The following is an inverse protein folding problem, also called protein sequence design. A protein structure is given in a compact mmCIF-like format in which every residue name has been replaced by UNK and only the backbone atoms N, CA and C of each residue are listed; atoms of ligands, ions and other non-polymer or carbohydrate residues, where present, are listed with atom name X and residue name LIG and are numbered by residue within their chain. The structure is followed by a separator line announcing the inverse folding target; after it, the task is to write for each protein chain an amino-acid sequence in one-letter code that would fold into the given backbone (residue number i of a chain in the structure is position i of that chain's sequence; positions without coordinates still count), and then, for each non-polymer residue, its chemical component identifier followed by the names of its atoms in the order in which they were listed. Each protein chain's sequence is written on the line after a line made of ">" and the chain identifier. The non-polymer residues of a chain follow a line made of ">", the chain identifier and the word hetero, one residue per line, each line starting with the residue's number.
data_IF_617169609627
#
_entry.id   IF_617169609627
#
_cell.length_a   1.000
_cell.length_b   1.000
_cell.length_c   1.000
_cell.angle_alpha   90.00
_cell.angle_beta   90.00
_cell.angle_gamma   90.00
#
_symmetry.space_group_name_H-M   'P 1'
#
loop_
_entity.id
_entity.type
_entity.pdbx_description
1 polymer ?
#
# COMPACT_ATOMS: atom_id res chain seq x y z
N UNK A 1 -21.13 -21.12 4.62
CA UNK A 1 -21.07 -20.08 3.31
C UNK A 1 -19.61 -19.38 3.75
N UNK A 2 -18.86 -19.04 2.57
CA UNK A 2 -17.42 -18.25 3.00
C UNK A 2 -17.77 -16.79 3.06
N UNK A 3 -17.42 -16.37 3.94
CA UNK A 3 -17.89 -14.57 4.00
C UNK A 3 -16.24 -14.00 3.39
N UNK A 4 -16.69 -12.83 2.87
CA UNK A 4 -15.45 -12.32 2.40
C UNK A 4 -15.54 -10.49 2.56
N UNK A 5 -14.69 -10.05 3.08
CA UNK A 5 -14.46 -8.49 3.06
C UNK A 5 -13.58 -7.75 1.66
N UNK A 6 -15.30 -6.79 1.01
CA UNK A 6 -14.35 -6.30 0.11
C UNK A 6 -14.51 -4.92 0.22
N UNK A 7 -13.23 -4.19 -0.20
CA UNK A 7 -13.22 -3.11 -0.67
C UNK A 7 -12.53 -2.17 -1.44
N UNK A 8 -12.64 -1.09 -2.07
CA UNK A 8 -11.68 -0.50 -2.79
C UNK A 8 -10.71 0.22 -2.41
N UNK A 9 -9.71 0.47 -3.47
CA UNK A 9 -8.62 0.98 -3.22
C UNK A 9 -8.38 2.21 -4.42
N UNK A 10 -8.61 3.68 -4.24
CA UNK A 10 -8.98 4.67 -5.12
C UNK A 10 -8.11 6.15 -4.39
N UNK A 11 -6.84 6.17 -5.58
CA UNK A 11 -6.57 7.46 -5.06
C UNK A 11 -5.73 8.82 -6.38
N UNK A 12 -5.20 9.26 -6.40
CA UNK A 12 -4.54 10.47 -7.63
C UNK A 12 -3.43 9.80 -8.16
N UNK A 13 -2.61 9.02 -6.93
CA UNK A 13 -1.77 8.10 -7.40
C UNK A 13 -1.45 6.71 -6.16
N UNK A 14 -0.49 5.71 -6.68
CA UNK A 14 -0.57 4.76 -6.48
C UNK A 14 1.46 4.06 -6.47
N UNK A 15 1.50 3.54 -5.21
CA UNK A 15 2.91 2.50 -5.74
C UNK A 15 2.91 1.62 -4.72
N UNK A 16 3.13 0.40 -5.95
CA UNK A 16 3.43 -0.71 -5.20
C UNK A 16 4.37 -1.56 -5.51
N UNK A 17 5.24 -1.37 -4.12
CA UNK A 17 6.80 -1.39 -4.69
C UNK A 17 7.37 -2.91 -4.63
N UNK A 18 8.04 -2.55 -5.74
CA UNK A 18 9.28 -4.11 -6.11
C UNK A 18 10.32 -3.94 -5.65
N UNK A 19 10.90 -4.92 -5.95
CA UNK A 19 12.68 -5.43 -5.63
C UNK A 19 13.13 -4.09 -5.98
N UNK A 20 14.00 -3.39 -6.05
CA UNK A 20 14.66 -1.69 -6.02
C UNK A 20 16.30 -1.57 -5.82
N UNK A 21 16.67 -2.49 -6.24
CA UNK A 21 18.62 -1.54 -5.73
C UNK A 21 18.76 -0.43 -6.17
N UNK A 22 19.13 0.63 -5.97
CA UNK A 22 19.63 1.87 -5.84
C UNK A 22 18.42 3.15 -5.86
N UNK A 23 18.50 4.13 -7.03
CA UNK A 23 18.11 5.33 -6.87
C UNK A 23 16.69 4.80 -7.14
N UNK A 24 16.18 4.21 -8.06
CA UNK A 24 15.06 4.26 -9.26
C UNK A 24 14.08 3.26 -8.00
N UNK A 25 13.22 3.54 -8.02
CA UNK A 25 11.68 2.83 -7.27
C UNK A 25 10.52 2.57 -7.85
N UNK A 26 10.78 1.41 -8.61
CA UNK A 26 10.13 0.96 -9.30
C UNK A 26 8.49 0.56 -8.68
N UNK A 27 7.45 0.51 -9.83
CA UNK A 27 5.88 0.40 -9.01
C UNK A 27 5.82 -0.88 -9.90
N UNK A 28 4.41 -2.13 -9.32
CA UNK A 28 4.00 -2.89 -9.72
C UNK A 28 2.53 -2.35 -10.08
N UNK A 29 1.80 -2.73 -11.20
CA UNK A 29 0.37 -1.98 -11.56
C UNK A 29 -0.75 -3.03 -10.73
N UNK A 30 -0.21 -4.05 -9.84
CA UNK A 30 -1.17 -4.50 -9.02
C UNK A 30 -0.09 -4.42 -7.19
N UNK A 31 -1.23 -4.26 -6.51
CA UNK A 31 -0.90 -4.39 -5.04
C UNK A 31 -0.10 -5.32 -4.88
N UNK A 32 1.13 -5.40 -3.86
CA UNK A 32 1.90 -6.55 -3.60
C UNK A 32 0.81 -7.39 -2.68
N UNK A 33 0.94 -8.54 -2.35
CA UNK A 33 0.13 -9.22 -0.73
C UNK A 33 0.92 -8.21 0.07
N UNK A 34 2.12 -8.30 0.57
CA UNK A 34 2.55 -7.42 1.64
C UNK A 34 2.01 -6.19 1.88
N UNK A 35 2.18 -5.50 0.55
CA UNK A 35 1.18 -3.91 0.89
C UNK A 35 0.00 -4.12 1.20
N UNK A 36 -1.10 -4.90 1.06
CA UNK A 36 -2.12 -4.91 1.41
C UNK A 36 -2.54 -5.47 2.78
N UNK A 37 -1.76 -6.50 2.62
CA UNK A 37 -1.37 -6.87 4.75
C UNK A 37 -1.13 -5.65 5.35
N UNK A 38 -0.06 -4.89 5.08
CA UNK A 38 0.48 -4.07 5.65
C UNK A 38 -0.81 -2.96 6.07
N UNK A 39 -1.54 -2.70 4.96
CA UNK A 39 -2.34 -2.08 5.02
C UNK A 39 -3.60 -2.36 5.74
N UNK A 40 -3.79 -3.45 5.96
CA UNK A 40 -4.95 -4.16 6.94
C UNK A 40 -4.24 -3.88 8.22
N UNK A 41 -3.35 -4.36 8.50
CA UNK A 41 -2.66 -4.14 10.03
C UNK A 41 -2.68 -3.02 10.25
N UNK A 42 -1.89 -2.19 9.61
CA UNK A 42 -2.37 -0.63 9.63
C UNK A 42 -3.83 -0.21 10.37
N UNK A 43 -5.09 -0.83 9.93
CA UNK A 43 -5.91 -0.10 9.98
C UNK A 43 -6.22 -0.89 11.21
N UNK A 44 -5.87 -1.95 11.66
CA UNK A 44 -5.99 -2.56 13.19
C UNK A 44 -4.88 -2.32 14.35
N UNK A 45 -3.87 -1.59 13.84
CA UNK A 45 -3.24 -1.03 14.83
C UNK A 45 -1.66 -2.18 15.23
N UNK A 46 -1.52 -2.78 14.50
CA UNK A 46 -0.24 -3.96 14.30
C UNK A 46 0.91 -3.19 14.06
N UNK A 47 1.85 -2.97 14.82
CA UNK A 47 3.10 -2.16 15.05
C UNK A 47 4.46 -2.63 13.89
N UNK A 48 5.47 -2.05 13.01
CA UNK A 48 6.47 -2.47 12.82
C UNK A 48 7.49 -3.80 13.75
N UNK A 49 7.51 -3.14 14.76
CA UNK A 49 8.73 -4.14 15.79
C UNK A 49 8.14 -5.17 16.30
N UNK A 50 6.36 -5.58 15.94
CA UNK A 50 5.59 -6.29 16.90
C UNK A 50 5.57 -7.61 15.98
N UNK A 51 6.78 -8.05 15.05
CA UNK A 51 7.00 -9.50 14.16
C UNK A 51 6.25 -10.68 14.51
N UNK A 52 5.51 -10.95 15.61
CA UNK A 52 5.24 -12.51 15.92
C UNK A 52 3.69 -11.78 15.28
N UNK A 53 3.39 -10.89 15.78
CA UNK A 53 1.79 -10.73 15.60
C UNK A 53 1.57 -10.37 13.42
N UNK A 54 2.74 -9.75 13.29
CA UNK A 54 2.61 -9.69 11.76
C UNK A 54 2.23 -10.88 10.88
N UNK A 55 3.45 -12.05 11.62
CA UNK A 55 3.44 -13.33 10.94
C UNK A 55 2.39 -14.40 11.22
N UNK A 56 1.83 -13.89 12.40
CA UNK A 56 0.35 -14.51 12.69
C UNK A 56 -0.39 -14.00 11.37
N UNK A 57 -0.80 -12.40 11.22
CA UNK A 57 -1.47 -11.77 10.04
C UNK A 57 -1.22 -12.96 8.82
N UNK A 58 -0.24 -12.44 8.69
CA UNK A 58 0.32 -12.69 7.18
C UNK A 58 -0.33 -14.29 6.83
N UNK A 59 -0.20 -15.10 7.87
CA UNK A 59 -0.63 -16.41 7.60
C UNK A 59 -2.22 -16.95 7.36
N UNK A 60 -3.19 -16.05 7.86
CA UNK A 60 -4.38 -16.35 7.84
C UNK A 60 -5.51 -15.82 7.15
N UNK A 61 -4.80 -14.72 6.18
CA UNK A 61 -6.12 -13.91 5.26
C UNK A 61 -5.04 -14.38 3.90
N UNK A 62 -6.02 -14.75 2.85
CA UNK A 62 -5.83 -14.99 1.70
C UNK A 62 -6.60 -13.44 0.80
N UNK A 63 -6.14 -12.94 -0.39
CA UNK A 63 -6.30 -11.82 -1.05
C UNK A 63 -6.52 -12.01 -3.12
N UNK A 64 -7.74 -11.28 -3.00
CA UNK A 64 -7.79 -11.32 -4.41
C UNK A 64 -7.91 -10.33 -4.81
N UNK A 65 -7.22 -9.79 -6.09
CA UNK A 65 -6.77 -7.99 -6.45
C UNK A 65 -7.55 -8.20 -7.99
N UNK A 66 -8.46 -7.42 -8.15
CA UNK A 66 -9.04 -6.83 -9.50
C UNK A 66 -8.59 -5.09 -9.41
N UNK A 67 -8.26 -4.99 -10.62
CA UNK A 67 -7.69 -3.55 -11.09
C UNK A 67 -8.10 -3.43 -12.72
N UNK A 68 -8.36 -1.71 -12.51
CA UNK A 68 -8.32 -1.25 -13.23
C UNK A 68 -7.33 -1.48 -14.68
N UNK A 69 -8.15 -1.69 -16.06
CA UNK A 69 -7.40 -2.12 -17.47
C UNK A 69 -6.11 -1.12 -17.77
N UNK A 70 -6.53 0.33 -17.34
CA UNK A 70 -5.89 1.23 -18.40
C UNK A 70 -5.30 2.44 -17.30
N UNK A 71 -4.49 2.07 -15.79
CA UNK A 71 -3.99 3.08 -15.46
C UNK A 71 -2.52 3.79 -15.95
N UNK A 72 -2.50 4.83 -15.62
CA UNK A 72 -1.65 5.73 -16.21
C UNK A 72 0.40 5.83 -15.51
N UNK A 73 0.82 5.37 -15.83
CA UNK A 73 2.31 5.37 -15.32
C UNK A 73 2.62 7.05 -15.52
N UNK A 74 3.47 7.23 -14.38
CA UNK A 74 3.99 8.66 -14.21
C UNK A 74 5.81 8.16 -13.07
N UNK A 75 6.27 8.92 -13.42
CA UNK A 75 7.49 9.07 -12.76
C UNK A 75 7.66 10.47 -11.98
N UNK A 76 8.02 10.35 -10.71
CA UNK A 76 8.31 11.91 -9.91
C UNK A 76 10.21 11.41 -9.69
N UNK A 77 10.52 12.62 -10.05
CA UNK A 77 11.75 13.34 -9.98
C UNK A 77 12.05 13.90 -8.56
N UNK A 78 12.61 13.17 -7.56
CA UNK A 78 12.55 13.28 -5.91
C UNK A 78 13.99 13.22 -5.69
N UNK A 79 14.24 15.08 -5.51
CA UNK A 79 15.56 15.43 -4.46
C UNK A 79 15.44 15.30 -3.49
N UNK A 80 16.76 14.61 -2.55
CA UNK A 80 16.63 14.79 -1.20
C UNK A 80 18.39 15.51 -0.72
N UNK A 81 18.38 16.88 -0.65
CA UNK A 81 19.55 17.54 -0.40
C UNK A 81 20.19 16.90 0.99
N UNK A 82 21.20 16.47 0.65
CA UNK A 82 22.34 16.31 1.86
C UNK A 82 23.69 16.42 1.66
N UNK A 83 24.47 17.00 3.13
CA UNK A 83 26.04 17.80 2.81
C UNK A 83 26.32 16.14 2.58
N UNK A 84 27.81 16.80 1.39
CA UNK A 84 28.68 15.95 1.20
C UNK A 84 29.41 15.29 2.88
N UNK A 85 29.79 14.24 2.75
CA UNK A 85 30.40 13.28 3.77
C UNK A 85 31.77 14.06 3.81
N UNK A 86 31.72 14.54 5.09
CA UNK A 86 33.01 15.29 5.76
C UNK A 86 33.43 14.64 6.38
N UNK A 87 34.83 13.85 6.33
CA UNK A 87 35.58 13.07 7.49
C UNK A 87 36.12 13.52 8.78
N UNK A 88 35.53 13.13 9.89
CA UNK A 88 35.56 13.91 11.00
C UNK A 88 34.67 14.90 11.37
N UNK A 89 33.71 15.37 11.04
CA UNK A 89 32.46 15.83 10.64
C UNK A 89 31.71 15.60 11.77
N UNK A 90 30.73 15.79 13.13
CA UNK A 90 29.67 15.81 13.84
C UNK A 90 29.25 16.76 13.87
N UNK A 91 27.94 16.30 12.97
CA UNK A 91 26.54 17.57 13.31
C UNK A 91 25.86 16.82 14.44
N UNK A 92 25.03 17.62 14.89
CA UNK A 92 24.34 17.23 16.60
C UNK A 92 23.14 17.80 15.75
N UNK A 93 22.39 18.10 14.79
CA UNK A 93 21.32 18.53 14.21
C UNK A 93 21.53 18.45 12.84
N UNK A 94 19.77 17.79 12.03
CA UNK A 94 20.10 18.02 10.48
C UNK A 94 20.15 19.64 9.98
N UNK A 95 19.36 20.70 11.15
CA UNK A 95 20.01 22.34 10.68
C UNK A 95 21.38 22.37 10.41
N UNK A 96 21.91 22.16 11.69
CA UNK A 96 23.44 22.33 11.31
C UNK A 96 24.45 21.42 9.72
N UNK A 97 24.07 20.13 9.75
CA UNK A 97 24.47 19.79 8.47
C UNK A 97 24.04 20.26 7.48
N UNK A 98 22.68 21.16 7.37
CA UNK A 98 22.45 21.93 6.20
C UNK A 98 22.86 23.24 6.19
N UNK A 99 23.51 23.68 7.04
CA UNK A 99 23.76 25.41 7.30
C UNK A 99 25.00 25.65 6.68
N UNK A 100 25.94 24.54 5.68
CA UNK A 100 27.04 25.32 4.77
C UNK A 100 26.67 25.05 3.55
N UNK A 101 26.44 25.56 2.74
CA UNK A 101 26.10 25.79 1.36
C UNK A 101 26.76 25.27 0.72
N UNK A 102 28.06 25.29 0.34
CA UNK A 102 28.86 24.66 0.02
C UNK A 102 29.34 23.01 -0.28
N UNK A 103 29.08 22.70 0.82
CA UNK A 103 28.77 21.15 1.29
C UNK A 103 27.49 20.10 0.80
N UNK A 104 26.65 21.64 0.60
CA UNK A 104 25.02 20.56 0.15
C UNK A 104 25.46 19.95 -1.38
N UNK A 105 25.04 18.38 -1.23
CA UNK A 105 24.90 17.67 -2.20
C UNK A 105 22.99 17.34 -2.74
N UNK A 106 22.77 16.93 -3.69
CA UNK A 106 21.78 16.27 -3.67
C UNK A 106 21.74 15.03 -3.88
N UNK A 107 20.84 14.02 -3.07
CA UNK A 107 20.61 12.60 -3.93
C UNK A 107 19.44 12.51 -4.36
N UNK A 108 19.39 11.66 -5.54
CA UNK A 108 18.35 11.74 -6.81
C UNK A 108 17.68 10.62 -6.65
N UNK A 109 16.27 10.46 -6.26
CA UNK A 109 15.85 9.58 -6.41
C UNK A 109 14.58 9.26 -7.53
N UNK A 110 14.22 8.64 -8.43
CA UNK A 110 13.37 8.22 -9.33
C UNK A 110 12.38 7.16 -8.66
N UNK A 111 11.10 7.95 -8.86
CA UNK A 111 10.03 7.11 -7.98
C UNK A 111 8.53 6.71 -9.03
N UNK A 112 8.36 5.27 -8.77
CA UNK A 112 7.46 5.09 -10.38
C UNK A 112 5.87 5.43 -9.67
N UNK A 113 4.68 5.65 -10.13
CA UNK A 113 3.47 5.61 -9.86
C UNK A 113 2.64 5.71 -10.64
N UNK A 114 1.22 4.74 -10.21
CA UNK A 114 0.39 4.33 -11.22
C UNK A 114 -0.82 6.17 -10.81
N UNK A 115 -0.92 6.34 -11.81
CA UNK A 115 -2.21 7.17 -12.08
C UNK A 115 -3.60 6.99 -12.56
N UNK A 116 -4.76 7.41 -12.14
CA UNK A 116 -6.07 7.24 -12.96
C UNK A 116 -6.42 5.77 -12.86
N UNK A 117 -5.86 4.99 -11.62
CA UNK A 117 -6.09 3.79 -11.16
C UNK A 117 -6.88 3.56 -9.88
N UNK A 118 -7.49 2.28 -10.32
CA UNK A 118 -8.00 1.87 -9.50
C UNK A 118 -8.07 0.23 -8.43
N UNK A 119 -8.36 -0.20 -7.67
CA UNK A 119 -8.16 -1.62 -7.17
C UNK A 119 -9.10 -1.69 -6.53
N UNK A 120 -9.76 -3.09 -6.33
CA UNK A 120 -10.88 -3.84 -5.85
C UNK A 120 -10.09 -5.42 -4.94
N UNK A 121 -10.27 -4.96 -3.72
CA UNK A 121 -9.56 -6.21 -3.06
C UNK A 121 -10.67 -7.22 -2.31
N UNK A 122 -10.73 -8.05 -2.51
CA UNK A 122 -11.50 -9.26 -1.87
C UNK A 122 -10.53 -10.17 -1.07
N UNK A 123 -10.72 -9.63 0.75
CA UNK A 123 -10.05 -10.66 1.70
C UNK A 123 -10.91 -12.15 2.29
N UNK A 124 -10.49 -12.65 2.01
CA UNK A 124 -11.13 -13.88 2.86
C UNK A 124 -10.04 -14.40 3.70
N UNK A 125 -10.49 -15.04 5.51
CA UNK A 125 -9.56 -15.33 5.98
C UNK A 125 -9.76 -16.99 6.92
N UNK A 126 -9.14 -17.81 7.49
CA UNK A 126 -9.01 -18.81 7.79
C UNK A 126 -9.54 -18.54 9.62
N UNK A 127 -10.13 -19.90 9.91
CA UNK A 127 -10.70 -20.02 11.13
C UNK A 127 -9.68 -19.45 12.60
N UNK A 128 -8.56 -19.83 12.20
CA UNK A 128 -7.46 -18.98 13.23
C UNK A 128 -6.94 -17.67 13.23
N UNK A 129 -7.65 -16.99 12.09
CA UNK A 129 -6.97 -15.60 12.50
C UNK A 129 -7.33 -14.62 13.32
N UNK A 130 -6.32 -13.88 13.31
CA UNK A 130 -6.37 -12.89 14.72
C UNK A 130 -7.38 -12.02 15.03
N UNK A 131 -7.87 -11.46 13.75
CA UNK A 131 -8.77 -10.68 13.75
C UNK A 131 -10.23 -11.12 12.28
N UNK A 132 -11.21 -10.95 12.79
CA UNK A 132 -12.55 -11.20 12.11
C UNK A 132 -12.51 -10.39 10.87
N UNK A 133 -13.08 -10.72 9.67
CA UNK A 133 -13.34 -9.95 8.97
C UNK A 133 -14.43 -8.65 8.90
N UNK A 134 -15.15 -8.46 10.27
CA UNK A 134 -15.72 -7.74 10.52
C UNK A 134 -14.47 -6.73 11.70
N UNK A 135 -13.93 -6.76 11.89
CA UNK A 135 -12.55 -6.21 12.84
C UNK A 135 -11.89 -5.38 12.00
N UNK A 136 -11.35 -6.09 10.51
CA UNK A 136 -10.93 -5.72 9.49
C UNK A 136 -11.62 -4.64 9.02
N UNK A 137 -13.04 -5.08 8.53
CA UNK A 137 -13.91 -3.49 8.34
C UNK A 137 -14.43 -2.38 8.93
N UNK A 138 -13.95 -2.41 10.21
CA UNK A 138 -13.74 -1.26 11.18
C UNK A 138 -12.35 -0.53 11.36
N UNK A 139 -11.67 -1.15 11.16
CA UNK A 139 -9.94 -0.75 11.16
C UNK A 139 -9.78 -0.10 9.82
N UNK A 140 -10.55 -0.18 8.56
CA UNK A 140 -10.54 0.28 7.69
C UNK A 140 -11.20 1.99 7.74
N UNK A 141 -12.28 1.33 8.31
CA UNK A 141 -13.18 2.87 8.74
C UNK A 141 -12.66 4.13 9.42
N UNK A 142 -11.90 2.92 10.65
CA UNK A 142 -11.45 4.09 11.66
C UNK A 142 -10.35 3.54 11.68
N UNK A 143 -9.16 3.85 11.33
CA UNK A 143 -7.97 3.29 11.09
C UNK A 143 -7.18 4.33 12.23
N UNK A 144 -6.40 2.86 12.93
CA UNK A 144 -5.85 3.04 14.15
C UNK A 144 -4.27 4.16 13.47
N UNK A 145 -3.81 3.48 12.13
CA UNK A 145 -2.66 4.21 11.27
C UNK A 145 -2.77 4.85 10.46
N UNK A 146 -2.56 6.45 9.53
CA UNK A 146 -2.72 6.57 8.35
C UNK A 146 -2.26 5.62 7.52
N UNK A 147 -3.80 5.40 6.57
CA UNK A 147 -3.60 4.60 5.57
C UNK A 147 -3.09 4.85 4.29
N UNK A 148 -2.78 4.62 3.58
CA UNK A 148 -2.09 5.03 2.69
C UNK A 148 -1.17 3.90 1.21
N UNK A 149 -1.92 4.87 0.14
CA UNK A 149 -1.50 3.19 -1.07
C UNK A 149 0.10 3.01 -1.06
N UNK A 150 0.43 2.62 -0.52
CA UNK A 150 2.16 1.77 -0.92
C UNK A 150 3.12 3.00 -0.39
N UNK A 151 3.33 4.73 -0.71
CA UNK A 151 3.87 5.25 -0.09
C UNK A 151 3.12 6.03 0.77
N UNK A 152 3.88 6.77 1.83
CA UNK A 152 3.27 8.06 2.70
C UNK A 152 2.58 9.17 2.37
N UNK A 153 2.91 9.71 0.84
CA UNK A 153 3.22 10.96 0.39
C UNK A 153 1.84 10.68 -0.45
N UNK A 154 0.98 9.70 -0.78
CA UNK A 154 -0.13 9.79 -1.36
C UNK A 154 -1.51 9.92 -0.32
N UNK A 155 -1.84 11.01 -0.26
CA UNK A 155 -3.08 11.17 0.54
C UNK A 155 -4.28 11.82 0.01
N UNK A 156 -5.13 10.88 -0.10
CA UNK A 156 -6.47 11.09 -0.04
C UNK A 156 -7.45 10.01 -0.56
N UNK A 157 -8.47 8.92 1.01
CA UNK A 157 -9.27 7.86 0.43
C UNK A 157 -10.50 8.75 -0.16
N UNK A 158 -11.25 7.96 -0.80
CA UNK A 158 -12.60 8.08 -0.83
C UNK A 158 -12.84 6.76 -0.66
N UNK A 159 -13.78 6.67 0.16
CA UNK A 159 -14.86 5.06 0.76
C UNK A 159 -15.53 4.87 -0.09
N UNK A 160 -15.65 3.96 -1.12
CA UNK A 160 -16.63 3.15 -0.92
C UNK A 160 -16.86 1.56 -0.51
N UNK A 161 -17.08 1.58 0.92
CA UNK A 161 -17.10 0.69 1.71
C UNK A 161 -18.86 0.01 1.44
N UNK A 162 -18.77 -1.05 -0.14
CA UNK A 162 -20.49 -1.80 0.02
C UNK A 162 -19.76 -3.14 0.73
N UNK A 163 -20.77 -3.48 1.97
CA UNK A 163 -20.51 -4.15 2.62
C UNK A 163 -20.90 -5.86 1.28
N UNK A 164 -20.58 -7.05 2.37
CA UNK A 164 -20.84 -8.21 2.39
C UNK A 164 -21.26 -9.15 1.29
N UNK A 165 -20.70 -9.67 0.13
CA UNK A 165 -21.29 -10.81 -0.34
C UNK A 165 -21.25 -11.96 0.14
N UNK A 166 -22.27 -12.49 0.44
CA UNK A 166 -22.35 -14.50 0.59
C UNK A 166 -22.40 -15.32 -0.51
N UNK A 167 -22.04 -15.04 -1.97
CA UNK A 167 -21.79 -15.81 -2.59
C UNK A 167 -20.46 -15.25 -3.48
N UNK A 168 -19.44 -16.51 -3.93
CA UNK A 168 -18.47 -16.59 -4.46
C UNK A 168 -18.83 -15.63 -5.96
N UNK A 169 -20.09 -16.25 -6.33
CA UNK A 169 -20.73 -15.94 -7.84
C UNK A 169 -20.88 -14.24 -7.94
N UNK A 170 -21.35 -13.64 -6.90
CA UNK A 170 -21.62 -12.46 -7.01
C UNK A 170 -20.36 -11.16 -7.36
N UNK A 171 -19.17 -11.78 -6.50
CA UNK A 171 -17.79 -11.27 -6.93
C UNK A 171 -17.77 -11.14 -8.18
N UNK A 172 -18.07 -12.60 -8.74
CA UNK A 172 -17.88 -12.62 -10.90
C UNK A 172 -18.77 -11.40 -11.05
N UNK A 173 -20.11 -11.22 -10.64
CA UNK A 173 -21.35 -10.26 -11.56
C UNK A 173 -20.69 -9.16 -11.52
N UNK A 174 -20.29 -8.60 -10.19
CA UNK A 174 -19.75 -7.07 -10.19
C UNK A 174 -18.28 -7.09 -11.19
N UNK A 175 -17.84 -7.81 -11.53
CA UNK A 175 -16.76 -7.89 -12.24
C UNK A 175 -17.12 -8.05 -13.49
N UNK A 176 -18.45 -8.73 -14.26
CA UNK A 176 -18.79 -8.66 -15.40
C UNK A 176 -19.35 -7.48 -16.02
N UNK A 177 -19.64 -6.60 -15.00
CA UNK A 177 -20.58 -5.37 -15.44
C UNK A 177 -19.33 -4.03 -15.89
N UNK A 178 -18.15 -4.14 -15.36
CA UNK A 178 -17.31 -3.36 -16.50
C UNK A 178 -16.40 -4.56 -17.09
N UNK A 179 -16.36 -4.05 -18.13
CA UNK A 179 -16.02 -4.92 -19.44
C UNK A 179 -13.99 -4.19 -19.24
N UNK A 180 -13.29 -4.32 -18.25
CA UNK A 180 -12.55 -3.31 -17.86
C UNK A 180 -11.61 -3.96 -16.79
N UNK A 181 -11.72 -5.20 -16.43
CA UNK A 181 -11.14 -6.00 -15.23
C UNK A 181 -9.62 -7.07 -15.63
N UNK A 182 -8.99 -6.76 -14.92
CA UNK A 182 -7.95 -8.12 -15.03
C UNK A 182 -8.61 -8.74 -13.12
N UNK A 183 -8.56 -9.80 -13.27
CA UNK A 183 -8.36 -10.68 -11.77
C UNK A 183 -6.95 -11.12 -11.21
N UNK A 184 -6.25 -11.10 -10.88
CA UNK A 184 -5.20 -11.95 -10.20
C UNK A 184 -5.32 -12.39 -8.65
N UNK A 185 -5.23 -13.76 -8.13
CA UNK A 185 -5.23 -14.45 -7.40
C UNK A 185 -3.81 -14.07 -6.94
N UNK A 186 -3.71 -13.70 -5.81
CA UNK A 186 -1.80 -13.30 -4.93
C UNK A 186 -2.11 -14.30 -3.92
N UNK A 187 -1.70 -15.69 -3.80
CA UNK A 187 -1.16 -16.52 -3.18
C UNK A 187 -0.40 -16.10 -2.22
#
# INVERSE_FOLDING_TARGET
>A
MSQYLIFQLHGPMASWGVDAPGEVRHTHELPSRSALLGLLAAGVGIRRDDTERLNAFNRHYSLVVCASRNPRWARDYHTVQMPKEVRKARYFSRREELSAPDLLSAIISRRDYYTDAWWMVAVATTPDAPYRLEQLQDGLRHPVFPLYLGAKKVIRWRYHLRRYCSKATRLMSYVTHTNSIRIVSAN
#
